data_IF_598047269708
#
_entry.id   IF_598047269708
#
_cell.length_a   1.000
_cell.length_b   1.000
_cell.length_c   1.000
_cell.angle_alpha   90.00
_cell.angle_beta   90.00
_cell.angle_gamma   90.00
#
_symmetry.space_group_name_H-M   'P 1'
#
loop_
_entity.id
_entity.type
_entity.pdbx_description
1 polymer ?
#
# COMPACT_ATOMS: atom_id res chain seq x y z
N UNK A 1 3.30 0.12 12.81
CA UNK A 1 2.08 -0.15 11.75
C UNK A 1 0.97 0.79 11.20
N UNK A 2 0.31 0.99 9.88
CA UNK A 2 -0.36 1.68 9.34
C UNK A 2 -1.78 1.33 9.93
N UNK A 3 -1.73 2.23 10.96
CA UNK A 3 -3.18 1.70 11.73
C UNK A 3 -4.12 3.41 11.64
N UNK A 4 -5.43 3.60 11.65
CA UNK A 4 -5.69 4.43 12.62
C UNK A 4 -6.13 4.64 13.55
N UNK A 5 -5.65 6.03 14.36
CA UNK A 5 -5.78 6.37 15.75
C UNK A 5 -7.03 6.06 16.31
N UNK A 6 -8.60 6.76 15.44
CA UNK A 6 -9.18 6.58 15.85
C UNK A 6 -10.30 6.79 14.49
N UNK A 7 -11.41 5.61 14.69
CA UNK A 7 -12.67 5.78 13.85
C UNK A 7 -14.11 5.54 14.47
N UNK A 8 -14.63 6.60 13.41
CA UNK A 8 -16.16 6.52 13.75
C UNK A 8 -16.68 5.20 14.07
N UNK A 9 -16.69 4.45 13.42
CA UNK A 9 -17.41 2.91 12.98
C UNK A 9 -15.84 2.02 13.03
N UNK A 10 -16.24 0.65 13.98
CA UNK A 10 -15.42 -0.21 14.04
C UNK A 10 -15.36 -0.83 12.81
N UNK A 11 -16.77 -1.80 12.02
CA UNK A 11 -17.09 -2.50 11.16
C UNK A 11 -17.58 -2.01 9.72
N UNK A 12 -16.54 -1.56 8.88
CA UNK A 12 -16.92 -1.02 7.71
C UNK A 12 -17.52 -2.32 6.55
N UNK A 13 -18.48 -1.61 5.95
CA UNK A 13 -19.19 -2.92 4.55
C UNK A 13 -17.90 -2.76 3.66
N UNK A 14 -17.61 -3.71 3.10
CA UNK A 14 -16.19 -4.22 1.92
C UNK A 14 -17.15 -3.92 0.57
N UNK A 15 -17.02 -2.22 -0.30
CA UNK A 15 -17.11 -2.20 -1.74
C UNK A 15 -16.37 -2.93 -2.74
N UNK A 16 -16.43 -3.20 -3.49
CA UNK A 16 -15.64 -3.33 -4.96
C UNK A 16 -14.77 -2.32 -5.01
N UNK A 17 -13.75 -2.63 -5.75
CA UNK A 17 -12.65 -1.02 -6.05
C UNK A 17 -13.07 -0.98 -7.36
N UNK A 18 -13.43 0.37 -8.02
CA UNK A 18 -13.80 0.12 -9.15
C UNK A 18 -13.35 1.61 -9.85
N UNK A 19 -12.78 1.73 -11.10
CA UNK A 19 -11.90 2.91 -11.31
C UNK A 19 -10.76 3.47 -11.71
N UNK A 20 -10.24 4.46 -12.25
CA UNK A 20 -8.61 4.68 -12.82
C UNK A 20 -8.25 6.03 -11.51
N UNK A 21 -7.13 5.77 -10.82
CA UNK A 21 -7.07 6.86 -9.86
C UNK A 21 -6.83 8.37 -10.85
N UNK A 22 -7.38 8.69 -10.96
CA UNK A 22 -7.85 10.72 -11.77
C UNK A 22 -6.39 11.60 -11.60
N UNK A 23 -6.47 11.99 -10.25
CA UNK A 23 -5.39 12.77 -9.82
C UNK A 23 -4.22 12.21 -9.10
N UNK A 24 -3.12 12.31 -10.78
CA UNK A 24 -1.79 11.82 -10.66
C UNK A 24 -1.23 13.10 -9.94
N UNK A 25 -1.15 13.30 -8.60
CA UNK A 25 0.20 14.59 -8.13
C UNK A 25 1.71 13.76 -8.25
N UNK A 26 2.54 14.01 -9.60
CA UNK A 26 3.29 13.28 -9.86
C UNK A 26 4.57 13.44 -8.38
N UNK A 27 4.56 11.75 -8.28
CA UNK A 27 5.47 11.89 -7.20
C UNK A 27 5.99 12.86 -5.83
N UNK A 28 4.76 12.77 -5.16
CA UNK A 28 4.63 13.74 -4.42
C UNK A 28 6.01 13.67 -3.16
N UNK A 29 6.98 14.72 -3.52
CA UNK A 29 8.35 15.01 -2.73
C UNK A 29 9.31 14.12 -3.38
N UNK A 30 9.21 13.04 -4.31
CA UNK A 30 10.21 12.46 -4.64
C UNK A 30 10.38 12.57 -6.28
N UNK A 31 11.88 11.93 -6.67
CA UNK A 31 12.45 11.61 -8.15
C UNK A 31 11.69 10.58 -8.37
N UNK A 32 11.78 9.22 -7.51
CA UNK A 32 10.94 8.34 -8.04
C UNK A 32 9.37 7.65 -7.30
N UNK A 33 8.97 7.00 -8.24
CA UNK A 33 7.60 6.92 -7.06
C UNK A 33 6.72 4.97 -7.96
N UNK A 34 6.67 4.56 -7.42
CA UNK A 34 5.63 2.68 -7.62
C UNK A 34 4.47 3.02 -7.39
N UNK A 35 4.31 2.80 -9.14
CA UNK A 35 2.46 3.07 -9.34
C UNK A 35 2.14 1.67 -9.46
N UNK A 36 0.81 1.36 -8.40
CA UNK A 36 -0.12 0.89 -9.02
C UNK A 36 -0.73 0.41 -10.57
N UNK A 37 -0.95 -0.76 -11.37
CA UNK A 37 -1.18 -0.96 -12.49
C UNK A 37 -3.10 -1.93 -12.92
N UNK A 38 -3.11 -1.99 -11.06
CA UNK A 38 -4.39 -3.19 -10.61
C UNK A 38 -4.75 -2.29 -10.05
N UNK A 39 -6.10 -2.50 -9.88
CA UNK A 39 -7.30 -2.32 -8.35
C UNK A 39 -6.57 -3.33 -7.25
N UNK A 40 -6.46 -2.95 -5.72
CA UNK A 40 -6.18 -4.03 -5.01
C UNK A 40 -6.64 -3.50 -3.63
N UNK A 41 -6.55 -4.40 -2.59
CA UNK A 41 -6.65 -3.96 -1.53
C UNK A 41 -4.94 -4.72 -0.75
N UNK A 42 -4.16 -4.01 -0.55
CA UNK A 42 -3.42 -4.10 0.46
C UNK A 42 -3.40 -4.00 1.92
N UNK A 43 -2.75 -4.82 2.30
CA UNK A 43 -2.62 -5.02 3.76
C UNK A 43 -1.93 -4.31 4.34
N UNK A 44 -1.93 -3.70 5.73
CA UNK A 44 -1.25 -2.45 6.74
C UNK A 44 0.05 -3.31 6.94
N UNK A 45 0.12 -4.79 6.99
CA UNK A 45 1.76 -5.66 7.19
C UNK A 45 2.53 -5.73 5.76
N UNK A 46 2.13 -6.15 4.79
CA UNK A 46 2.46 -5.71 3.42
C UNK A 46 3.10 -4.77 3.33
N UNK A 47 2.26 -3.45 3.50
CA UNK A 47 3.06 -1.82 2.86
C UNK A 47 4.24 -1.75 4.19
N UNK A 48 4.38 -2.15 5.52
CA UNK A 48 5.12 -1.98 6.21
C UNK A 48 6.40 -3.01 5.76
N UNK A 49 6.35 -4.13 5.19
CA UNK A 49 7.59 -5.03 5.49
C UNK A 49 7.96 -4.03 3.83
N UNK A 50 7.19 -3.43 2.91
CA UNK A 50 8.00 -2.86 1.71
C UNK A 50 8.62 -2.01 2.04
N UNK A 51 7.91 -1.22 2.77
CA UNK A 51 9.13 -0.08 3.38
C UNK A 51 10.15 -0.33 4.23
N UNK A 52 10.42 -1.29 4.73
CA UNK A 52 11.58 -2.25 5.47
C UNK A 52 12.43 -2.42 4.35
N UNK A 53 11.94 -2.97 2.86
CA UNK A 53 12.80 -3.36 2.46
C UNK A 53 13.48 -2.15 1.56
N UNK A 54 13.03 -0.78 1.42
CA UNK A 54 13.20 0.27 0.69
C UNK A 54 14.59 0.47 2.32
N UNK A 55 13.89 1.11 2.98
CA UNK A 55 14.99 1.45 4.37
C UNK A 55 16.37 0.55 4.32
N UNK A 56 16.16 -0.43 4.45
CA UNK A 56 16.95 -1.66 4.37
C UNK A 56 17.83 -1.50 3.08
N UNK A 57 17.68 -1.35 1.76
CA UNK A 57 18.28 -0.85 0.62
C UNK A 57 19.34 0.43 0.54
N UNK A 58 18.25 1.66 1.25
CA UNK A 58 19.08 2.58 0.79
C UNK A 58 19.78 2.98 2.23
N UNK A 59 20.13 2.22 3.24
CA UNK A 59 21.05 2.24 4.77
C UNK A 59 20.73 3.80 5.29
N UNK A 60 21.51 4.33 4.77
CA UNK A 60 21.30 5.57 5.19
C UNK A 60 21.36 6.84 4.32
N UNK A 61 20.97 6.71 2.95
CA UNK A 61 20.62 7.96 2.17
C UNK A 61 19.16 7.58 1.95
N UNK A 62 18.46 8.70 1.11
CA UNK A 62 17.59 8.98 0.23
C UNK A 62 16.50 8.46 1.33
N UNK A 63 15.05 9.47 1.12
CA UNK A 63 13.82 9.35 1.60
C UNK A 63 12.63 8.99 1.18
N UNK A 64 12.22 7.49 2.29
CA UNK A 64 11.45 6.53 1.52
C UNK A 64 10.08 7.18 1.71
N UNK A 65 8.73 7.98 1.31
CA UNK A 65 7.43 8.03 2.03
C UNK A 65 6.42 7.21 1.50
N UNK A 66 5.23 7.12 2.31
CA UNK A 66 4.08 6.12 1.85
C UNK A 66 3.25 6.96 1.48
N UNK A 67 2.69 6.74 0.36
CA UNK A 67 1.29 7.75 0.08
C UNK A 67 0.13 7.05 0.12
N UNK A 68 -0.03 6.12 0.55
CA UNK A 68 -1.08 5.28 1.07
C UNK A 68 -2.25 5.46 2.60
N UNK A 69 -2.87 5.15 2.74
CA UNK A 69 -3.66 5.64 4.44
C UNK A 69 -4.60 3.81 4.37
N UNK A 70 -4.30 3.68 4.94
CA UNK A 70 -5.31 1.86 5.38
C UNK A 70 -6.30 2.50 6.57
N UNK A 71 -7.49 2.79 5.63
CA UNK A 71 -8.45 2.92 6.66
C UNK A 71 -9.72 2.25 6.36
N UNK A 72 -9.86 1.12 5.82
CA UNK A 72 -10.68 0.38 5.34
C UNK A 72 -10.40 -1.27 6.21
N UNK A 73 -11.41 -1.34 7.56
CA UNK A 73 -11.48 -2.61 8.57
C UNK A 73 -12.18 -3.62 7.86
N UNK A 74 -11.35 -4.86 8.07
CA UNK A 74 -11.37 -6.31 7.17
C UNK A 74 -12.03 -6.94 8.69
N UNK A 75 -13.03 -7.58 8.55
CA UNK A 75 -13.72 -8.52 9.63
C UNK A 75 -13.44 -10.15 9.08
N UNK A 76 -13.18 -10.82 10.17
CA UNK A 76 -13.19 -12.42 9.86
C UNK A 76 -14.00 -13.28 11.12
N UNK A 77 -14.57 -14.23 10.48
CA UNK A 77 -15.23 -15.24 11.53
C UNK A 77 -14.51 -15.97 11.80
N UNK A 78 -14.30 -16.54 13.57
CA UNK A 78 -13.73 -17.77 13.12
C UNK A 78 -14.00 -19.02 13.02
N UNK A 79 -12.86 -19.98 12.54
CA UNK A 79 -13.07 -21.01 11.82
C UNK A 79 -14.16 -21.98 11.96
N UNK A 80 -15.11 -22.10 13.43
CA UNK A 80 -15.33 -22.71 13.67
C UNK A 80 -16.71 -22.55 13.59
N UNK A 81 -17.34 -21.43 13.74
CA UNK A 81 -18.48 -21.16 13.71
C UNK A 81 -19.39 -21.41 12.27
N UNK A 82 -20.62 -21.52 12.28
CA UNK A 82 -21.87 -22.05 11.02
C UNK A 82 -22.35 -20.35 10.51
N UNK A 83 -22.40 -20.00 9.34
CA UNK A 83 -23.20 -19.35 8.92
C UNK A 83 -23.97 -18.60 9.28
N UNK A 84 -24.43 -17.07 8.69
CA UNK A 84 -24.94 -16.19 9.77
C UNK A 84 -24.39 -15.91 11.38
N UNK A 85 -25.64 -15.39 12.07
CA UNK A 85 -25.29 -15.00 13.42
C UNK A 85 -24.69 -12.79 13.21
N UNK A 86 -24.98 -12.47 12.17
CA UNK A 86 -24.38 -11.06 11.89
C UNK A 86 -22.83 -11.49 11.78
N UNK A 87 -22.00 -10.03 11.71
CA UNK A 87 -20.53 -9.55 10.94
C UNK A 87 -19.59 -9.96 12.52
N UNK A 88 -18.39 -10.75 11.76
CA UNK A 88 -17.38 -10.86 12.57
C UNK A 88 -17.09 -10.03 13.39
N UNK A 89 -15.49 -10.49 14.50
CA UNK A 89 -14.94 -9.54 14.36
C UNK A 89 -13.49 -8.61 13.94
N UNK A 90 -12.97 -7.88 14.11
CA UNK A 90 -11.95 -6.93 13.29
C UNK A 90 -10.97 -8.28 13.25
N UNK A 91 -10.53 -8.15 11.97
CA UNK A 91 -9.38 -8.57 11.64
C UNK A 91 -7.84 -7.93 11.47
N UNK A 92 -8.19 -6.76 10.69
CA UNK A 92 -7.14 -6.15 9.98
C UNK A 92 -7.61 -4.91 9.24
N UNK A 93 -6.25 -4.33 9.15
CA UNK A 93 -6.45 -2.63 8.45
C UNK A 93 -6.08 -2.93 7.12
N UNK A 94 -6.61 -2.67 5.81
CA UNK A 94 -6.64 -2.62 4.41
C UNK A 94 -6.41 -1.30 4.03
N UNK A 95 -5.54 -1.06 3.20
CA UNK A 95 -5.08 -0.09 2.09
C UNK A 95 -6.51 -0.08 1.11
N UNK A 96 -7.25 0.79 0.05
CA UNK A 96 -7.75 0.39 -0.81
C UNK A 96 -6.85 0.99 -2.16
N UNK A 97 -6.54 0.23 -2.78
CA UNK A 97 -5.46 0.87 -4.03
C UNK A 97 -5.96 0.99 -5.52
N UNK A 98 -6.19 2.24 -6.18
CA UNK A 98 -7.12 2.04 -7.42
C UNK A 98 -5.42 1.85 -8.83
N UNK A 99 -5.66 1.27 -9.72
CA UNK A 99 -4.80 1.85 -10.73
C UNK A 99 -4.52 2.88 -11.26
N UNK A 100 -3.14 3.13 -11.72
CA UNK A 100 -2.75 4.64 -11.25
C UNK A 100 -2.08 5.45 -10.09
N UNK A 101 -2.46 5.03 -8.90
CA UNK A 101 -1.98 5.44 -7.87
C UNK A 101 -0.68 5.25 -7.61
N UNK A 102 0.14 6.37 -7.08
CA UNK A 102 1.44 6.15 -6.49
C UNK A 102 1.50 5.29 -5.22
N UNK A 103 1.84 4.54 -4.70
CA UNK A 103 2.27 3.72 -3.51
C UNK A 103 3.20 4.47 -2.88
N UNK A 104 4.50 4.61 -3.30
CA UNK A 104 5.82 5.13 -2.45
C UNK A 104 6.16 6.51 -3.14
N UNK A 105 7.03 6.99 -2.48
CA UNK A 105 7.94 8.19 -2.99
C UNK A 105 8.95 8.53 -2.80
N UNK A 106 10.06 8.11 -3.82
CA UNK A 106 11.72 7.78 -3.26
C UNK A 106 12.27 8.49 -3.52
N UNK A 107 13.41 9.25 -2.91
CA UNK A 107 14.08 10.68 -2.85
C UNK A 107 15.49 10.57 -2.64
N UNK A 108 16.46 11.16 -3.12
CA UNK A 108 17.91 11.20 -2.68
C UNK A 108 18.85 9.84 -2.78
N UNK A 109 17.96 9.03 -4.30
CA UNK A 109 18.64 8.09 -4.52
C UNK A 109 19.19 7.85 -5.95
N UNK A 110 20.45 7.13 -6.28
CA UNK A 110 20.28 6.43 -7.96
C UNK A 110 19.83 5.57 -8.35
N UNK A 111 19.76 5.83 -10.00
CA UNK A 111 18.42 4.98 -10.62
C UNK A 111 19.00 3.62 -10.56
N UNK A 112 19.98 3.05 -9.99
CA UNK A 112 20.13 1.46 -10.32
C UNK A 112 20.07 1.34 -8.79
N UNK A 113 20.27 1.74 -7.97
CA UNK A 113 19.19 1.26 -6.29
C UNK A 113 18.14 1.48 -6.56
N UNK A 114 17.23 2.77 -7.18
CA UNK A 114 15.91 2.27 -7.48
C UNK A 114 15.18 1.59 -8.14
N UNK A 115 16.02 0.81 -9.11
CA UNK A 115 15.59 -0.59 -10.04
C UNK A 115 15.69 -1.78 -8.89
N UNK A 116 16.97 -1.35 -8.49
CA UNK A 116 17.25 -3.07 -7.60
C UNK A 116 16.11 -2.86 -6.63
N UNK A 117 15.73 -1.88 -5.84
CA UNK A 117 14.99 -2.10 -4.43
C UNK A 117 13.77 -2.49 -5.24
N UNK A 118 13.40 -1.64 -6.26
CA UNK A 118 11.53 -1.64 -7.16
C UNK A 118 11.50 -3.24 -7.38
N UNK A 119 12.58 -4.16 -7.65
CA UNK A 119 12.14 -5.43 -7.88
C UNK A 119 11.68 -6.03 -6.96
N UNK A 120 12.92 -5.78 -6.01
CA UNK A 120 12.24 -7.04 -4.54
C UNK A 120 11.27 -6.21 -3.82
N UNK A 121 10.71 -4.90 -4.30
CA UNK A 121 9.50 -4.58 -3.49
C UNK A 121 8.12 -5.10 -4.56
N UNK A 122 8.18 -5.25 -5.69
CA UNK A 122 7.29 -5.50 -6.95
C UNK A 122 6.60 -6.79 -5.86
N UNK A 123 8.04 -7.84 -5.80
CA UNK A 123 7.66 -8.71 -5.63
C UNK A 123 6.67 -9.50 -4.02
N UNK A 124 7.26 -8.01 -3.12
CA UNK A 124 6.45 -8.38 -1.88
C UNK A 124 4.91 -7.76 -1.97
N UNK A 125 4.81 -6.77 -2.84
CA UNK A 125 3.69 -6.39 -2.82
C UNK A 125 2.59 -7.62 -3.79
N UNK A 126 2.58 -7.96 -4.38
CA UNK A 126 1.36 -9.02 -4.79
C UNK A 126 0.61 -8.71 -5.74
N UNK A 127 1.29 -7.72 -6.40
CA UNK A 127 0.15 -6.55 -7.55
C UNK A 127 1.13 -6.23 -8.30
N UNK A 128 0.56 -6.17 -9.68
CA UNK A 128 1.27 -5.30 -11.11
C UNK A 128 1.48 -4.09 -10.46
N UNK A 129 2.81 -3.53 -10.83
CA UNK A 129 3.28 -2.24 -10.27
C UNK A 129 4.69 -1.65 -11.63
N UNK A 130 4.40 -0.28 -11.39
CA UNK A 130 5.70 0.08 -12.62
C UNK A 130 6.45 1.44 -11.27
N UNK A 131 7.80 1.24 -11.94
CA UNK A 131 8.62 2.27 -11.46
C UNK A 131 8.42 3.50 -12.72
N UNK A 132 8.07 4.74 -11.90
CA UNK A 132 8.36 5.83 -12.90
C UNK A 132 9.13 6.63 -12.40
N UNK A 133 9.68 7.58 -12.94
CA UNK A 133 10.66 8.65 -12.92
C UNK A 133 10.03 10.24 -13.33
N UNK A 134 10.16 10.79 -12.40
CA UNK A 134 10.16 12.66 -12.18
C UNK A 134 11.13 12.79 -13.52
N UNK A 135 10.74 13.59 -14.92
CA UNK A 135 11.46 14.15 -15.97
C UNK A 135 12.64 14.71 -14.98
#
# INVERSE_FOLDING_TARGET
>A
MFIPRKTKFKKLQTKAISGIQSNLKKHTGGRFGIIAQTNAMLNAKTIEAVRRIFTKKFKRSGKVRVNMHCNQSITKKPLESRMGKGKGSFSHWVCRIRKGQVLYSLDGINNYLAKEAFLLASSKLGIKTKLSRTP
#
